data_IF_985255981746
#
_entry.id   IF_985255981746
#
_cell.length_a   1.000
_cell.length_b   1.000
_cell.length_c   1.000
_cell.angle_alpha   90.00
_cell.angle_beta   90.00
_cell.angle_gamma   90.00
#
_symmetry.space_group_name_H-M   'P 1'
#
loop_
_entity.id
_entity.type
_entity.pdbx_description
1 polymer ?
#
# COMPACT_ATOMS: atom_id res chain seq x y z
N UNK A 1 3.59 -30.68 15.73
CA UNK A 1 3.40 -30.02 14.95
C UNK A 1 2.66 -30.71 13.61
N UNK A 2 1.63 -29.31 13.13
CA UNK A 2 0.50 -29.91 11.78
C UNK A 2 0.71 -30.18 11.04
N UNK A 3 1.33 -30.88 9.78
CA UNK A 3 1.15 -31.54 8.49
C UNK A 3 0.06 -30.65 8.00
N UNK A 4 0.59 -29.79 6.88
CA UNK A 4 0.29 -29.09 6.26
C UNK A 4 -0.62 -29.82 5.06
N UNK A 5 -1.81 -29.67 4.40
CA UNK A 5 -2.57 -31.06 3.47
C UNK A 5 -1.53 -31.29 2.69
N UNK A 6 -0.99 -30.57 1.63
CA UNK A 6 -0.27 -30.98 0.85
C UNK A 6 0.54 -32.25 1.05
N UNK A 7 1.56 -31.53 2.40
CA UNK A 7 2.70 -32.55 2.60
C UNK A 7 2.19 -34.06 3.14
N UNK A 8 0.75 -34.02 4.00
CA UNK A 8 0.37 -35.33 4.02
C UNK A 8 -0.15 -36.05 2.61
N UNK A 9 -0.54 -35.52 1.76
CA UNK A 9 -0.66 -36.07 0.14
C UNK A 9 0.73 -36.25 -0.08
N UNK A 10 2.04 -35.47 -0.16
CA UNK A 10 2.89 -36.14 -0.73
C UNK A 10 3.68 -37.67 0.05
N UNK A 11 3.36 -37.27 1.23
CA UNK A 11 3.85 -38.62 2.27
C UNK A 11 3.33 -39.71 1.61
N UNK A 12 1.75 -39.98 1.50
CA UNK A 12 0.87 -40.91 1.07
C UNK A 12 1.69 -41.42 -0.40
N UNK A 13 1.69 -40.27 -1.20
CA UNK A 13 2.20 -41.16 -2.51
C UNK A 13 3.82 -41.90 -2.09
N UNK A 14 4.28 -41.19 -1.47
CA UNK A 14 5.58 -41.35 -1.16
C UNK A 14 6.00 -43.38 -0.82
N UNK A 15 4.92 -43.41 0.17
CA UNK A 15 4.24 -44.96 1.27
C UNK A 15 3.60 -45.79 -0.08
N UNK A 16 3.16 -45.38 -0.93
CA UNK A 16 2.86 -46.13 -1.88
C UNK A 16 3.35 -46.62 -2.94
N UNK A 17 4.17 -45.73 -3.52
CA UNK A 17 5.41 -45.98 -4.26
C UNK A 17 6.26 -46.94 -3.92
N UNK A 18 6.27 -46.87 -2.32
CA UNK A 18 7.50 -47.76 -2.10
C UNK A 18 6.96 -48.61 -2.04
N UNK A 19 5.67 -49.70 -1.18
CA UNK A 19 4.95 -50.84 -1.15
C UNK A 19 4.93 -51.37 -3.03
N UNK A 20 4.73 -50.62 -3.86
CA UNK A 20 4.80 -51.01 -5.72
C UNK A 20 6.42 -51.79 -5.87
N UNK A 21 7.21 -50.87 -5.56
CA UNK A 21 8.36 -51.62 -5.48
C UNK A 21 9.11 -52.67 -5.12
N UNK A 22 8.81 -52.61 -3.77
CA UNK A 22 8.75 -54.20 -2.97
C UNK A 22 8.19 -55.14 -3.54
N UNK A 23 6.71 -54.85 -3.55
CA UNK A 23 5.60 -55.74 -4.70
C UNK A 23 6.58 -56.33 -5.88
N UNK A 24 7.03 -55.15 -6.84
CA UNK A 24 7.52 -55.47 -8.02
C UNK A 24 9.15 -56.44 -7.78
N UNK A 25 9.38 -55.71 -6.79
CA UNK A 25 11.34 -56.52 -6.94
C UNK A 25 11.06 -58.20 -6.38
N UNK A 26 9.65 -58.14 -5.48
CA UNK A 26 9.26 -60.17 -5.33
C UNK A 26 8.85 -60.91 -6.30
N UNK A 27 7.94 -59.91 -6.78
CA UNK A 27 6.93 -61.16 -7.95
C UNK A 27 7.68 -61.28 -9.17
N UNK A 28 8.70 -60.12 -9.52
CA UNK A 28 8.51 -59.82 -11.20
C UNK A 28 9.91 -60.19 -11.40
N UNK A 29 11.15 -60.65 -10.29
CA UNK A 29 12.73 -60.85 -11.07
C UNK A 29 12.71 -62.56 -10.54
N UNK A 30 13.71 -63.26 -11.61
CA UNK A 30 14.12 -64.44 -11.10
C UNK A 30 14.92 -64.91 -10.54
N UNK A 31 15.12 -65.56 -9.58
CA UNK A 31 15.22 -65.71 -8.14
C UNK A 31 16.70 -65.40 -7.92
N UNK A 32 17.55 -65.62 -9.35
CA UNK A 32 19.02 -65.05 -9.37
C UNK A 32 19.57 -63.54 -9.38
N UNK A 33 18.18 -62.92 -9.68
CA UNK A 33 18.85 -61.74 -9.92
C UNK A 33 18.00 -60.57 -8.49
N UNK A 34 17.33 -61.40 -7.31
CA UNK A 34 16.67 -61.11 -6.05
C UNK A 34 18.62 -61.01 -5.16
N UNK A 35 19.31 -59.92 -5.18
CA UNK A 35 20.47 -59.51 -4.77
C UNK A 35 20.12 -58.35 -3.91
N UNK A 36 20.29 -58.34 -2.93
CA UNK A 36 20.28 -57.01 -2.26
C UNK A 36 20.95 -56.15 -3.00
N UNK A 37 22.05 -56.16 -3.55
CA UNK A 37 22.33 -54.95 -4.89
C UNK A 37 21.58 -54.37 -5.43
N UNK A 38 20.53 -55.33 -6.13
CA UNK A 38 20.08 -54.78 -7.38
C UNK A 38 18.85 -54.48 -6.82
N UNK A 39 18.12 -54.78 -5.11
CA UNK A 39 16.84 -54.09 -4.56
C UNK A 39 17.55 -52.56 -4.24
N UNK A 40 18.58 -51.99 -4.15
CA UNK A 40 18.91 -51.06 -3.67
C UNK A 40 19.44 -50.16 -4.60
N UNK A 41 19.75 -50.92 -6.39
CA UNK A 41 19.78 -49.93 -7.25
C UNK A 41 18.71 -50.08 -7.93
N UNK A 42 17.33 -50.14 -7.73
CA UNK A 42 15.85 -50.66 -8.42
C UNK A 42 15.07 -49.22 -7.34
N UNK A 43 15.34 -48.94 -5.85
CA UNK A 43 15.19 -48.45 -5.29
C UNK A 43 15.44 -46.94 -5.22
N UNK A 44 16.72 -46.76 -5.27
CA UNK A 44 17.42 -45.79 -5.44
C UNK A 44 17.70 -45.13 -6.90
N UNK A 45 16.70 -45.66 -8.14
CA UNK A 45 16.61 -45.40 -9.37
C UNK A 45 15.13 -44.56 -8.90
N UNK A 46 13.83 -45.51 -8.13
CA UNK A 46 12.54 -44.74 -7.93
C UNK A 46 12.99 -43.93 -7.15
N UNK A 47 13.43 -43.78 -6.27
CA UNK A 47 14.16 -42.06 -5.03
C UNK A 47 14.61 -41.45 -5.51
N UNK A 48 15.30 -41.55 -6.99
CA UNK A 48 15.76 -40.01 -7.40
C UNK A 48 15.13 -39.83 -8.54
N UNK A 49 13.82 -40.34 -9.14
CA UNK A 49 12.52 -40.04 -10.14
C UNK A 49 11.82 -39.55 -9.09
N UNK A 50 11.33 -39.87 -8.27
CA UNK A 50 10.06 -39.43 -7.23
C UNK A 50 11.16 -37.87 -7.03
N UNK A 51 12.43 -37.98 -6.14
CA UNK A 51 12.85 -36.68 -5.67
C UNK A 51 12.83 -35.62 -6.41
N UNK A 52 13.23 -35.52 -7.89
CA UNK A 52 12.91 -35.28 -9.39
C UNK A 52 11.55 -34.41 -9.08
N UNK A 53 10.54 -35.33 -9.22
CA UNK A 53 8.97 -34.99 -9.26
C UNK A 53 8.88 -34.46 -8.44
N UNK A 54 9.31 -34.47 -7.14
CA UNK A 54 9.17 -33.85 -6.17
C UNK A 54 9.53 -31.96 -6.05
N UNK A 55 10.68 -31.80 -6.24
CA UNK A 55 11.45 -30.63 -6.68
C UNK A 55 10.73 -29.94 -7.68
N UNK A 56 10.60 -30.19 -8.69
CA UNK A 56 9.67 -29.90 -9.67
C UNK A 56 8.26 -29.11 -9.21
N UNK A 57 7.16 -29.92 -8.18
CA UNK A 57 6.41 -29.44 -7.87
C UNK A 57 6.86 -28.15 -6.52
N UNK A 58 7.57 -28.06 -6.31
CA UNK A 58 7.95 -27.13 -5.05
C UNK A 58 8.56 -25.96 -5.85
N UNK A 59 9.61 -25.98 -7.05
CA UNK A 59 9.38 -24.99 -7.99
C UNK A 59 8.65 -24.27 -8.47
N UNK A 60 7.57 -24.81 -9.03
CA UNK A 60 5.96 -24.66 -9.28
C UNK A 60 5.36 -23.76 -8.23
N UNK A 61 5.26 -24.37 -6.84
CA UNK A 61 5.06 -23.66 -5.71
C UNK A 61 5.43 -22.66 -4.94
N UNK A 62 6.82 -22.49 -4.98
CA UNK A 62 7.39 -21.59 -4.49
C UNK A 62 7.71 -19.96 -5.38
N UNK A 63 7.46 -20.38 -7.42
CA UNK A 63 7.12 -19.34 -8.10
C UNK A 63 5.59 -18.83 -7.53
N UNK A 64 4.89 -19.30 -7.41
CA UNK A 64 3.01 -19.18 -6.82
C UNK A 64 2.88 -18.39 -6.02
N UNK A 65 3.83 -18.94 -4.51
CA UNK A 65 3.77 -18.25 -3.29
C UNK A 65 4.45 -16.90 -3.39
N UNK A 66 5.67 -16.87 -4.54
CA UNK A 66 6.34 -15.78 -4.60
C UNK A 66 5.49 -14.61 -5.39
N UNK A 67 4.93 -14.47 -6.39
CA UNK A 67 3.70 -14.27 -7.06
C UNK A 67 2.48 -13.71 -6.39
N UNK A 68 1.90 -14.47 -5.09
CA UNK A 68 0.82 -14.18 -4.23
C UNK A 68 1.90 -12.97 -3.43
N UNK A 69 2.54 -13.04 -3.05
CA UNK A 69 3.50 -12.40 -2.05
C UNK A 69 3.75 -10.89 -2.38
N UNK A 70 4.28 -10.75 -3.89
CA UNK A 70 4.27 -9.88 -4.73
C UNK A 70 2.94 -9.16 -4.70
N UNK A 71 2.11 -9.80 -5.13
CA UNK A 71 0.69 -8.97 -5.17
C UNK A 71 0.22 -8.50 -3.41
N UNK A 72 0.34 -9.34 -2.44
CA UNK A 72 0.25 -8.75 -1.24
C UNK A 72 0.96 -7.63 -0.43
N UNK A 73 2.60 -7.36 -0.98
CA UNK A 73 3.10 -6.46 -0.99
C UNK A 73 2.56 -4.96 -1.23
N UNK A 74 2.34 -5.40 -3.23
CA UNK A 74 2.21 -4.52 -3.91
C UNK A 74 0.83 -3.72 -3.31
N UNK A 75 -0.56 -4.67 -2.97
CA UNK A 75 -1.42 -4.00 -2.53
C UNK A 75 -1.82 -3.37 -0.96
N UNK A 76 -0.02 -3.80 0.00
CA UNK A 76 -0.24 -3.14 1.26
C UNK A 76 0.99 -1.89 0.90
N UNK A 77 1.85 -1.55 -0.29
CA UNK A 77 1.97 -0.36 -0.36
C UNK A 77 1.09 0.74 -0.96
N UNK A 78 0.18 0.29 -2.05
CA UNK A 78 -1.21 1.36 -2.16
C UNK A 78 -1.80 1.58 -0.91
N UNK A 79 -1.66 0.48 0.13
CA UNK A 79 -2.82 0.50 1.01
C UNK A 79 -2.07 1.53 2.37
N UNK A 80 -0.84 1.84 1.98
CA UNK A 80 -0.02 2.91 2.94
C UNK A 80 -0.02 3.92 2.06
N UNK A 81 0.07 3.92 0.66
CA UNK A 81 -0.05 5.65 -0.02
C UNK A 81 -1.31 5.71 0.27
N UNK A 82 -1.96 5.61 0.09
CA UNK A 82 -3.97 5.63 0.21
C UNK A 82 -3.69 6.67 1.79
N UNK A 83 -3.52 5.38 2.55
CA UNK A 83 -3.50 6.51 4.11
C UNK A 83 -2.55 7.60 4.34
N UNK A 84 -1.03 7.45 4.36
CA UNK A 84 -0.36 8.69 4.01
C UNK A 84 -1.18 9.72 2.80
N UNK A 85 -1.53 9.63 1.72
CA UNK A 85 -2.83 10.92 0.98
C UNK A 85 -3.37 11.22 2.28
N UNK A 86 -4.41 10.21 2.50
CA UNK A 86 -5.36 10.53 3.55
C UNK A 86 -4.95 11.67 4.53
N UNK A 87 -4.15 10.95 5.84
CA UNK A 87 -3.45 11.81 6.56
C UNK A 87 -3.06 13.29 6.16
N UNK A 88 -2.31 13.69 4.92
CA UNK A 88 -1.93 14.82 4.33
C UNK A 88 -3.70 15.84 4.15
N UNK A 89 -4.61 15.27 4.04
CA UNK A 89 -5.75 16.02 3.38
C UNK A 89 -6.20 15.81 4.78
N UNK A 90 -6.39 15.53 5.85
CA UNK A 90 -6.86 15.28 7.24
C UNK A 90 -6.08 16.56 7.96
N UNK A 91 -4.55 16.53 7.88
CA UNK A 91 -3.79 17.72 8.12
C UNK A 91 -3.82 18.98 8.03
N UNK A 92 -4.24 19.20 6.69
CA UNK A 92 -4.29 20.36 6.14
C UNK A 92 -6.15 20.94 6.37
N UNK A 93 -6.83 20.01 6.30
CA UNK A 93 -8.30 20.59 6.97
C UNK A 93 -7.77 21.15 8.58
N UNK A 94 -7.34 20.64 9.65
CA UNK A 94 -6.89 20.84 11.02
C UNK A 94 -6.13 22.05 10.55
N UNK A 95 -5.22 22.61 9.73
CA UNK A 95 -4.35 23.89 9.62
C UNK A 95 -5.13 24.62 9.28
N UNK A 96 -6.42 24.87 8.69
CA UNK A 96 -7.56 25.22 7.77
C UNK A 96 -8.25 25.89 9.54
N UNK A 97 -8.30 24.95 10.20
CA UNK A 97 -9.44 25.22 11.75
C UNK A 97 -8.50 26.03 12.24
N UNK A 98 -7.19 25.66 12.53
CA UNK A 98 -6.20 26.53 13.28
C UNK A 98 -5.63 27.73 13.04
N UNK A 99 -5.70 28.31 11.63
CA UNK A 99 -5.64 29.77 11.23
C UNK A 99 -6.99 30.05 11.17
N UNK A 100 -7.99 29.81 11.23
CA UNK A 100 -9.39 30.44 11.44
C UNK A 100 -9.86 30.81 13.02
N UNK A 101 -9.16 30.01 13.85
CA UNK A 101 -9.54 30.34 15.14
C UNK A 101 -8.09 31.07 15.56
N UNK A 102 -6.98 31.25 14.80
CA UNK A 102 -5.86 32.15 15.16
C UNK A 102 -6.42 33.35 14.87
N UNK A 103 -7.06 33.62 13.95
CA UNK A 103 -7.40 35.04 13.49
C UNK A 103 -8.18 35.37 14.26
N UNK A 104 -9.47 34.80 14.35
CA UNK A 104 -11.02 34.74 15.31
C UNK A 104 -9.92 35.21 16.78
N UNK A 105 -9.40 34.91 17.36
CA UNK A 105 -8.25 35.39 18.25
C UNK A 105 -7.27 36.60 18.35
N UNK A 106 -7.05 36.94 16.74
CA UNK A 106 -6.44 38.34 17.22
C UNK A 106 -4.78 38.07 16.92
N UNK A 107 -4.76 36.51 16.95
CA UNK A 107 -2.99 36.27 16.86
C UNK A 107 -2.60 35.95 15.30
N UNK A 108 -2.97 37.31 14.52
CA UNK A 108 -3.02 37.37 13.03
C UNK A 108 -1.34 36.62 12.92
N UNK A 109 0.12 36.82 13.42
CA UNK A 109 1.13 36.34 13.73
C UNK A 109 1.23 34.59 13.40
N UNK A 110 0.59 33.87 14.18
CA UNK A 110 0.57 32.52 14.20
C UNK A 110 -0.62 32.13 12.70
N UNK A 111 -1.66 32.79 12.42
CA UNK A 111 -1.80 32.65 11.16
C UNK A 111 -1.54 32.38 9.66
N UNK A 112 -0.29 33.53 9.71
CA UNK A 112 0.39 33.41 9.01
C UNK A 112 1.20 32.45 8.91
N UNK A 113 1.70 32.08 9.85
CA UNK A 113 2.58 31.15 10.07
C UNK A 113 2.19 29.45 9.70
N UNK A 114 0.70 29.59 10.07
CA UNK A 114 0.24 28.51 9.57
C UNK A 114 -0.79 28.01 7.95
N UNK A 115 -0.42 29.61 7.68
CA UNK A 115 -1.07 29.56 6.19
C UNK A 115 0.07 29.12 5.13
N UNK A 116 1.43 29.45 5.28
CA UNK A 116 2.78 29.01 4.74
C UNK A 116 2.74 27.63 4.82
N UNK A 117 2.58 26.94 6.33
CA UNK A 117 2.79 25.68 6.29
C UNK A 117 1.46 24.99 5.12
N UNK A 118 0.16 25.55 5.31
CA UNK A 118 -0.96 25.12 4.47
C UNK A 118 -0.38 25.10 2.77
N UNK A 119 0.03 26.11 2.75
CA UNK A 119 0.40 26.17 1.39
C UNK A 119 1.14 25.29 0.95
N UNK A 120 2.05 24.36 1.80
CA UNK A 120 3.35 23.68 1.42
C UNK A 120 2.58 22.45 1.33
N UNK A 121 1.86 22.16 1.83
CA UNK A 121 0.71 21.21 1.84
C UNK A 121 0.10 20.78 0.62
N UNK A 122 -0.77 22.23 0.53
CA UNK A 122 -1.42 22.37 -0.89
C UNK A 122 -0.62 21.90 -1.88
N UNK A 123 0.85 22.23 -2.12
CA UNK A 123 1.54 22.24 -3.08
C UNK A 123 1.79 20.40 -3.06
N UNK A 124 1.99 19.79 -1.77
CA UNK A 124 2.34 18.52 -2.02
C UNK A 124 1.30 18.01 -2.28
N UNK A 125 -0.14 18.33 -1.57
CA UNK A 125 -1.12 17.78 -2.05
C UNK A 125 -1.26 17.54 -4.11
N UNK A 126 -1.04 18.39 -4.76
CA UNK A 126 -0.92 18.67 -5.95
C UNK A 126 -0.10 17.75 -6.73
N UNK A 127 0.77 17.56 -6.52
CA UNK A 127 2.00 16.42 -6.73
C UNK A 127 2.10 14.72 -6.63
N UNK A 128 1.06 14.73 -5.49
CA UNK A 128 0.68 13.54 -4.84
C UNK A 128 -0.23 12.46 -6.18
N UNK A 129 0.32 11.68 -7.32
CA UNK A 129 0.12 10.79 -8.20
C UNK A 129 -1.57 10.37 -7.78
N UNK A 130 -1.59 9.67 -6.44
CA UNK A 130 -3.47 9.18 -5.83
C UNK A 130 -4.15 10.32 -5.98
N UNK A 131 -3.84 11.70 -5.97
CA UNK A 131 -4.59 12.87 -5.85
C UNK A 131 -4.97 13.74 -7.29
N UNK A 132 -4.08 13.39 -8.13
CA UNK A 132 -3.93 13.87 -9.07
C UNK A 132 -5.15 14.36 -9.79
N UNK A 133 -5.97 13.43 -10.21
CA UNK A 133 -7.18 13.73 -10.53
C UNK A 133 -8.43 14.54 -10.19
N UNK A 134 -8.39 14.41 -8.58
CA UNK A 134 -8.67 15.63 -7.62
C UNK A 134 -7.85 17.07 -7.86
N UNK A 135 -6.98 16.77 -7.85
CA UNK A 135 -5.85 18.25 -7.80
C UNK A 135 -5.90 19.31 -9.36
N UNK A 136 -5.78 18.42 -10.36
CA UNK A 136 -5.51 18.96 -11.91
C UNK A 136 -6.84 19.43 -11.75
N UNK A 137 -7.46 20.32 -11.36
CA UNK A 137 -9.01 21.07 -11.55
C UNK A 137 -8.49 22.51 -11.33
N UNK A 138 -9.03 23.38 -12.60
CA UNK A 138 -8.69 25.15 -12.46
C UNK A 138 -9.49 25.48 -10.50
N UNK A 139 -9.97 25.07 -9.95
CA UNK A 139 -10.52 25.52 -8.95
C UNK A 139 -9.85 24.99 -7.92
N UNK A 140 -9.04 23.79 -8.18
CA UNK A 140 -7.71 23.45 -6.47
C UNK A 140 -6.37 24.86 -7.12
N UNK A 141 -6.42 24.60 -8.23
CA UNK A 141 -5.04 25.90 -8.40
C UNK A 141 -5.48 27.36 -8.10
N UNK A 142 -6.90 27.60 -8.14
CA UNK A 142 -7.44 29.09 -7.68
C UNK A 142 -7.21 29.02 -6.25
N UNK A 143 -7.69 28.08 -5.46
CA UNK A 143 -7.74 28.19 -4.22
C UNK A 143 -6.10 28.34 -3.27
N UNK A 144 -5.14 27.45 -4.63
CA UNK A 144 -3.64 27.94 -4.03
C UNK A 144 -3.34 29.31 -4.26
N UNK A 145 -4.07 29.93 -5.56
CA UNK A 145 -3.57 31.22 -5.45
C UNK A 145 -4.27 31.59 -4.80
N UNK A 146 -5.46 31.85 -4.54
CA UNK A 146 -5.99 33.01 -2.62
C UNK A 146 -5.54 32.60 -2.09
N UNK A 147 -4.87 31.12 -1.65
CA UNK A 147 -4.35 31.36 -0.15
C UNK A 147 -2.84 31.82 -0.64
N UNK A 148 -2.28 32.05 -1.53
CA UNK A 148 -0.81 32.87 -1.54
C UNK A 148 -1.15 34.44 -1.41
N UNK A 149 -2.18 34.86 -2.63
CA UNK A 149 -2.60 36.48 -2.20
C UNK A 149 -3.18 36.49 -0.58
N UNK A 150 -4.03 36.01 0.52
CA UNK A 150 -4.02 36.04 1.31
C UNK A 150 -2.90 35.54 2.23
N UNK A 151 -1.81 35.50 2.01
CA UNK A 151 -0.58 35.13 2.60
C UNK A 151 -0.39 36.69 2.73
N UNK A 152 0.10 36.94 1.30
CA UNK A 152 0.93 38.66 1.36
C UNK A 152 0.04 39.42 1.75
N UNK A 153 -1.14 39.35 1.80
CA UNK A 153 -2.42 40.18 2.44
C UNK A 153 -2.18 40.21 3.94
N UNK A 154 -2.14 39.36 3.97
CA UNK A 154 -1.90 38.71 5.94
C UNK A 154 -0.46 39.84 6.12
N UNK A 155 0.33 39.27 5.61
CA UNK A 155 1.90 39.56 5.94
C UNK A 155 1.78 41.23 5.87
N UNK A 156 1.33 41.67 4.73
CA UNK A 156 1.68 43.28 4.22
C UNK A 156 0.97 43.94 5.35
N UNK A 157 -0.76 43.31 5.95
CA UNK A 157 -0.93 43.99 7.26
C UNK A 157 0.02 43.79 8.48
N UNK A 158 0.59 42.79 8.63
CA UNK A 158 1.10 43.07 10.04
C UNK A 158 2.49 43.68 10.13
N UNK A 159 3.39 44.00 8.89
CA UNK A 159 4.03 45.14 8.64
C UNK A 159 3.74 46.21 8.69
N UNK A 160 2.20 46.71 8.95
CA UNK A 160 1.78 48.14 8.41
C UNK A 160 1.92 48.44 7.31
N UNK A 161 2.18 47.86 6.20
CA UNK A 161 2.02 48.38 4.86
C UNK A 161 0.83 48.60 4.19
N UNK A 162 -0.03 47.92 4.93
CA UNK A 162 -1.27 47.91 4.42
C UNK A 162 -2.71 47.74 5.87
N UNK A 163 -3.11 49.11 6.13
CA UNK A 163 -4.33 49.27 6.65
C UNK A 163 -4.91 48.13 7.01
N UNK A 164 -5.21 47.64 6.78
CA UNK A 164 -7.19 46.77 6.38
C UNK A 164 -7.11 45.13 6.00
N UNK A 165 -7.13 44.74 6.39
CA UNK A 165 -7.22 43.33 5.69
C UNK A 165 -8.93 42.68 6.08
N UNK A 166 -9.45 42.11 5.47
CA UNK A 166 -10.72 41.62 4.95
C UNK A 166 -10.74 39.99 4.98
N UNK A 167 -10.58 39.74 6.43
CA UNK A 167 -10.89 38.74 7.34
C UNK A 167 -11.89 37.84 6.89
N UNK A 168 -12.75 38.67 6.96
CA UNK A 168 -14.33 37.90 6.03
C UNK A 168 -13.88 36.82 4.62
N UNK A 169 -13.18 37.53 3.48
CA UNK A 169 -13.24 37.23 2.61
C UNK A 169 -11.66 35.57 2.55
N UNK A 170 -11.19 36.34 3.63
CA UNK A 170 -10.03 35.17 4.06
C UNK A 170 -10.61 33.77 4.41
N UNK A 171 -11.67 34.05 5.67
CA UNK A 171 -12.31 32.85 5.55
C UNK A 171 -13.09 32.24 5.28
N UNK A 172 -13.97 33.16 3.89
CA UNK A 172 -14.58 32.58 3.13
C UNK A 172 -13.32 31.53 2.28
N UNK A 173 -12.68 32.22 1.58
CA UNK A 173 -11.92 30.96 0.76
C UNK A 173 -11.53 29.90 1.60
N UNK A 174 -11.27 30.18 2.88
CA UNK A 174 -10.45 28.75 3.90
C UNK A 174 -11.52 27.72 3.84
N UNK A 175 -12.70 28.46 4.32
CA UNK A 175 -14.14 27.46 3.96
C UNK A 175 -14.12 26.51 2.57
N UNK A 176 -13.89 27.65 1.45
CA UNK A 176 -14.16 26.57 0.67
C UNK A 176 -13.01 25.67 0.08
N UNK A 177 -11.90 25.84 0.54
CA UNK A 177 -10.96 25.33 0.27
C UNK A 177 -10.91 23.92 1.41
N UNK A 178 -11.51 24.05 2.36
CA UNK A 178 -11.63 22.87 3.48
C UNK A 178 -12.72 21.87 3.29
N UNK A 179 -13.78 22.46 2.58
CA UNK A 179 -14.87 21.86 1.91
C UNK A 179 -13.87 21.20 0.73
N UNK A 180 -13.44 21.72 -0.02
CA UNK A 180 -12.85 20.87 -1.38
C UNK A 180 -11.72 19.80 -1.02
N UNK A 181 -11.09 19.79 0.26
CA UNK A 181 -10.36 18.85 0.63
C UNK A 181 -11.24 18.00 1.69
N UNK A 182 -12.35 18.25 2.34
CA UNK A 182 -13.36 17.19 2.60
C UNK A 182 -13.82 16.54 1.55
N UNK A 183 -14.62 17.12 0.80
CA UNK A 183 -14.58 15.61 -0.21
C UNK A 183 -13.47 14.89 -1.04
N UNK A 184 -11.85 15.05 -1.29
CA UNK A 184 -11.50 14.93 -1.74
C UNK A 184 -11.15 13.43 -0.75
N UNK A 185 -10.94 13.92 0.76
CA UNK A 185 -10.98 12.87 1.63
C UNK A 185 -11.65 12.01 1.99
N UNK A 186 -12.70 12.17 2.05
CA UNK A 186 -14.25 11.79 1.92
C UNK A 186 -14.40 10.27 0.46
N UNK A 187 -13.75 10.86 -0.67
CA UNK A 187 -13.79 10.29 -1.89
C UNK A 187 -12.45 8.79 -1.63
N UNK A 188 -11.53 9.28 -0.97
CA UNK A 188 -10.06 8.41 -0.72
C UNK A 188 -10.83 7.47 0.37
N UNK A 189 -11.50 7.73 1.44
CA UNK A 189 -12.02 6.91 2.38
C UNK A 189 -13.12 5.84 2.01
N UNK A 190 -13.99 6.23 0.93
CA UNK A 190 -15.08 5.43 0.85
C UNK A 190 -15.37 5.10 -0.23
N UNK A 191 -14.76 5.91 -1.82
CA UNK A 191 -14.55 5.53 -3.15
C UNK A 191 -13.68 4.18 -2.71
N UNK A 192 -13.92 3.54 -2.21
CA UNK A 192 -12.84 2.16 -2.43
C UNK A 192 -13.23 0.97 -3.40
N UNK A 193 -12.91 1.01 -4.85
CA UNK A 193 -12.78 0.22 -5.39
C UNK A 193 -12.06 -1.22 -5.37
#
# INVERSE_FOLDING_TARGET
MKLTENQKKTILYFIIGTVIIVSLFMFSLEDKDKTIVNFFTLFGTFASIFGLWIAYIQIISLKLTNEQTKIAVENSLNKINQLLSISELSKAIKIIQEIQTSNINGKHEVALIRMKDLKSILIQIKYNSELNIYTETNIYNQNITDISIDINNLNDFLIGRKKGLNFSKLNSNLEELSTTITEFENKLKFEVK
#
